data_IF_128713606131
#
_entry.id   IF_128713606131
#
_cell.length_a   1.000
_cell.length_b   1.000
_cell.length_c   1.000
_cell.angle_alpha   90.00
_cell.angle_beta   90.00
_cell.angle_gamma   90.00
#
_symmetry.space_group_name_H-M   'P 1'
#
loop_
_entity.id
_entity.type
_entity.pdbx_description
1 polymer ?
#
# COMPACT_ATOMS: atom_id res chain seq x y z
N UNK A 1 -4.61 21.80 12.14
CA UNK A 1 -5.16 20.89 12.56
C UNK A 1 -4.58 20.21 13.91
N UNK A 2 -5.81 19.92 14.59
CA UNK A 2 -5.43 19.21 15.81
C UNK A 2 -4.24 17.80 15.64
N UNK A 3 -3.39 17.22 15.98
CA UNK A 3 -2.49 16.34 14.75
C UNK A 3 -3.05 15.04 16.00
N UNK A 4 -3.90 14.86 17.14
CA UNK A 4 -4.38 14.19 17.92
C UNK A 4 -5.49 13.57 17.16
N UNK A 5 -6.47 14.45 16.37
CA UNK A 5 -7.26 13.89 15.94
C UNK A 5 -7.49 13.63 14.54
N UNK A 6 -6.35 14.13 13.47
CA UNK A 6 -5.76 14.57 12.08
C UNK A 6 -5.38 13.05 12.04
N UNK A 7 -4.77 12.68 13.42
CA UNK A 7 -3.72 11.00 13.13
C UNK A 7 -4.77 9.86 12.90
N UNK A 8 -5.58 10.19 14.14
CA UNK A 8 -6.51 8.92 14.14
C UNK A 8 -7.49 8.75 12.86
N UNK A 9 -8.10 10.45 12.51
CA UNK A 9 -8.63 10.27 11.06
C UNK A 9 -8.43 9.94 9.89
N UNK A 10 -7.09 10.35 9.82
CA UNK A 10 -6.24 9.22 8.33
C UNK A 10 -6.19 8.23 8.61
N UNK A 11 -5.52 7.64 9.60
CA UNK A 11 -4.98 5.93 9.60
C UNK A 11 -6.46 5.24 9.43
N UNK A 12 -7.83 5.93 10.50
CA UNK A 12 -9.06 4.77 10.32
C UNK A 12 -9.77 4.97 8.88
N UNK A 13 -9.62 6.18 8.12
CA UNK A 13 -10.10 6.37 6.51
C UNK A 13 -9.47 5.25 5.58
N UNK A 14 -7.59 5.36 5.88
CA UNK A 14 -6.79 4.74 5.43
C UNK A 14 -7.16 2.95 5.68
N UNK A 15 -7.51 2.76 7.30
CA UNK A 15 -7.76 1.42 7.29
C UNK A 15 -9.11 0.88 6.71
N UNK A 16 -10.25 1.40 6.87
CA UNK A 16 -11.32 1.44 6.09
C UNK A 16 -11.66 1.41 4.43
N UNK A 17 -10.70 2.25 3.88
CA UNK A 17 -11.08 2.43 2.72
C UNK A 17 -9.91 1.57 1.37
N UNK A 18 -9.54 0.80 2.35
CA UNK A 18 -8.08 -0.14 1.60
C UNK A 18 -8.42 -1.99 2.70
N UNK A 19 -9.78 -1.72 2.75
CA UNK A 19 -10.67 -3.36 3.44
C UNK A 19 -9.74 -3.56 4.30
N UNK A 20 -9.41 -2.70 5.31
CA UNK A 20 -8.55 -3.32 6.47
C UNK A 20 -7.63 -3.69 6.45
N UNK A 21 -6.58 -3.63 5.41
CA UNK A 21 -5.02 -4.07 5.37
C UNK A 21 -4.08 -3.30 5.45
N UNK A 22 -4.45 -1.92 5.15
CA UNK A 22 -3.27 -0.80 4.75
C UNK A 22 -1.92 -0.03 6.40
N UNK A 23 -3.17 -0.55 7.36
CA UNK A 23 -2.73 -0.60 8.72
C UNK A 23 -3.32 -1.90 9.27
N UNK A 24 -3.22 -2.17 10.73
CA UNK A 24 -3.38 -2.82 12.09
C UNK A 24 -4.82 -2.27 12.48
N UNK A 25 -5.45 -2.99 13.50
CA UNK A 25 -6.20 -2.65 14.31
C UNK A 25 -5.92 -1.61 15.85
N UNK A 26 -4.66 -3.04 15.91
CA UNK A 26 -3.89 -1.80 17.17
C UNK A 26 -3.35 -0.75 17.06
N UNK A 27 -2.63 -0.21 15.41
CA UNK A 27 -2.72 1.12 15.19
C UNK A 27 -4.12 2.08 15.08
N UNK A 28 -5.24 1.71 14.86
CA UNK A 28 -6.32 2.74 14.86
C UNK A 28 -7.40 2.66 16.54
N UNK A 29 -6.88 1.68 16.97
CA UNK A 29 -7.11 1.84 18.51
C UNK A 29 -6.19 2.47 19.42
N UNK A 30 -5.23 2.31 18.92
CA UNK A 30 -4.16 3.16 20.04
C UNK A 30 -3.94 4.99 19.43
N UNK A 31 -4.68 5.16 18.04
CA UNK A 31 -4.67 6.63 17.92
C UNK A 31 -5.68 7.15 18.23
N UNK A 32 -7.02 6.25 18.09
CA UNK A 32 -8.25 6.88 18.66
C UNK A 32 -8.08 7.28 20.32
N UNK A 33 -6.88 7.20 21.13
CA UNK A 33 -6.61 7.62 22.39
C UNK A 33 -6.31 8.42 22.20
N UNK A 34 -5.51 9.19 21.17
CA UNK A 34 -4.68 10.16 21.38
C UNK A 34 -4.97 11.54 22.06
N UNK A 35 -6.35 11.71 21.98
CA UNK A 35 -6.99 13.33 22.07
C UNK A 35 -7.34 13.03 23.62
N UNK A 36 -7.02 11.71 24.65
CA UNK A 36 -7.67 11.58 25.91
C UNK A 36 -6.25 11.70 26.61
N UNK A 37 -5.33 11.07 25.84
CA UNK A 37 -3.90 10.40 26.57
C UNK A 37 -3.24 11.65 26.61
N UNK A 38 -3.32 12.94 25.28
CA UNK A 38 -2.45 13.97 25.06
C UNK A 38 -2.94 15.15 25.07
N UNK A 39 -2.32 16.45 25.75
CA UNK A 39 -2.73 17.71 25.87
C UNK A 39 -2.74 18.03 24.26
N UNK A 40 -4.12 19.18 24.02
CA UNK A 40 -4.46 19.66 23.04
C UNK A 40 -3.28 20.50 22.02
N UNK A 41 -2.22 21.32 22.79
CA UNK A 41 -0.98 21.99 22.69
C UNK A 41 0.00 20.79 22.32
N UNK A 42 0.15 19.78 21.64
CA UNK A 42 1.09 18.68 21.81
C UNK A 42 2.01 18.39 20.03
N UNK A 43 3.00 19.12 20.45
CA UNK A 43 3.35 18.77 18.97
C UNK A 43 3.73 17.67 18.07
N UNK A 44 2.80 17.91 16.95
CA UNK A 44 2.36 17.18 16.11
C UNK A 44 3.70 15.84 16.02
N UNK A 45 5.00 15.93 15.91
CA UNK A 45 6.02 14.59 16.31
C UNK A 45 5.85 14.06 17.51
N UNK A 46 5.19 14.50 18.71
CA UNK A 46 5.22 14.18 20.52
C UNK A 46 4.09 13.40 19.95
N UNK A 47 2.88 13.89 19.30
CA UNK A 47 2.05 13.07 19.08
C UNK A 47 1.74 11.63 18.53
N UNK A 48 2.60 11.87 17.14
CA UNK A 48 3.42 10.33 16.39
C UNK A 48 3.97 9.23 17.17
N UNK A 49 4.95 10.16 17.90
CA UNK A 49 5.94 9.18 18.96
C UNK A 49 5.13 8.68 20.17
N UNK A 50 4.03 9.25 20.25
CA UNK A 50 3.15 8.63 21.90
C UNK A 50 2.20 7.57 21.18
N UNK A 51 1.54 7.67 19.76
CA UNK A 51 0.93 6.70 19.27
C UNK A 51 1.62 5.44 19.33
N UNK A 52 3.09 5.60 17.86
CA UNK A 52 4.00 4.59 18.24
C UNK A 52 4.17 3.83 19.15
N UNK A 53 4.54 4.36 20.52
CA UNK A 53 5.15 3.82 21.37
C UNK A 53 3.48 2.94 21.91
N UNK A 54 2.77 3.70 22.05
CA UNK A 54 0.83 2.70 22.76
C UNK A 54 0.79 1.75 21.98
N UNK A 55 1.01 2.10 20.58
CA UNK A 55 0.51 0.47 20.29
C UNK A 55 1.23 -0.35 20.17
N UNK A 56 3.09 -0.18 20.10
CA UNK A 56 3.76 -1.10 20.53
C UNK A 56 3.89 -1.77 21.72
N UNK A 57 3.34 -0.98 22.58
CA UNK A 57 3.14 -1.25 24.36
C UNK A 57 1.69 -2.39 24.01
N UNK A 58 0.60 -2.07 23.49
CA UNK A 58 -0.50 -2.39 22.98
C UNK A 58 -0.31 -4.19 22.37
N UNK A 59 0.53 -4.07 21.19
CA UNK A 59 1.16 -5.24 21.03
C UNK A 59 2.15 -5.92 21.79
N UNK A 60 3.12 -5.48 22.17
CA UNK A 60 3.67 -6.58 23.18
C UNK A 60 2.83 -7.06 24.35
N UNK A 61 1.45 -6.48 24.81
CA UNK A 61 1.11 -6.83 25.63
C UNK A 61 0.01 -8.40 25.27
N UNK A 62 0.23 -8.74 24.23
CA UNK A 62 -0.57 -9.40 23.36
C UNK A 62 0.52 -10.34 23.05
N UNK A 63 1.89 -10.37 22.84
CA UNK A 63 2.74 -10.80 22.26
C UNK A 63 3.01 -10.98 21.56
N UNK A 64 3.32 -9.67 20.76
CA UNK A 64 3.34 -9.22 19.16
C UNK A 64 4.35 -8.70 19.52
N UNK A 65 5.63 -9.20 19.25
CA UNK A 65 7.21 -8.27 19.55
C UNK A 65 7.29 -7.47 18.40
N UNK A 66 7.55 -6.34 18.24
CA UNK A 66 7.97 -5.51 16.91
C UNK A 66 9.41 -5.49 16.83
N UNK A 67 10.13 -5.71 15.83
CA UNK A 67 11.45 -5.22 15.53
C UNK A 67 12.46 -4.21 15.92
N UNK A 68 13.55 -3.60 16.37
CA UNK A 68 14.20 -2.66 16.75
C UNK A 68 14.56 -2.80 15.65
N UNK A 69 14.28 -1.63 14.38
CA UNK A 69 15.05 -1.15 12.89
C UNK A 69 16.11 0.33 13.31
N UNK A 70 16.79 0.00 13.12
CA UNK A 70 17.82 1.68 12.87
C UNK A 70 17.01 2.59 12.28
N UNK A 71 16.88 3.78 12.78
CA UNK A 71 16.12 5.05 11.80
C UNK A 71 16.42 5.30 10.15
N UNK A 72 18.28 4.81 10.07
CA UNK A 72 18.64 5.01 8.62
C UNK A 72 17.94 3.56 7.91
N UNK A 73 17.91 2.66 8.86
CA UNK A 73 17.51 1.81 7.64
C UNK A 73 15.76 1.78 7.73
N UNK A 74 15.09 2.43 8.51
CA UNK A 74 13.87 3.00 8.17
C UNK A 74 13.69 4.01 7.19
N UNK A 75 14.37 5.25 7.03
CA UNK A 75 14.49 6.06 6.01
C UNK A 75 14.77 5.65 4.87
N UNK A 76 15.62 4.73 4.28
CA UNK A 76 16.27 3.88 3.56
C UNK A 76 14.88 3.43 2.92
N UNK A 77 14.15 2.36 3.83
CA UNK A 77 13.18 1.46 3.24
C UNK A 77 12.43 2.65 2.64
N UNK A 78 11.92 3.64 2.99
CA UNK A 78 10.51 4.20 3.06
C UNK A 78 8.96 3.55 3.23
N UNK A 79 8.46 4.24 2.13
CA UNK A 79 7.20 3.54 1.75
C UNK A 79 6.84 2.82 0.74
N UNK A 80 6.06 1.52 0.24
CA UNK A 80 5.97 1.11 -0.89
C UNK A 80 6.79 0.72 -1.93
N UNK A 81 7.12 -0.64 -1.77
CA UNK A 81 7.81 -1.01 -2.37
C UNK A 81 7.50 -1.69 -3.95
N UNK A 82 8.30 -1.80 -5.03
CA UNK A 82 7.82 -2.20 -6.26
C UNK A 82 8.99 -3.23 -6.31
N UNK A 83 8.90 -4.80 -6.32
CA UNK A 83 9.69 -5.67 -6.36
C UNK A 83 8.95 -6.48 -7.77
N UNK A 84 9.79 -5.81 -8.80
CA UNK A 84 9.90 -6.74 -10.38
C UNK A 84 10.12 -8.33 -10.84
N UNK A 85 9.27 -8.55 -11.26
CA UNK A 85 8.09 -8.02 -11.93
C UNK A 85 7.05 -7.40 -11.76
N UNK A 86 6.04 -7.83 -10.98
CA UNK A 86 4.75 -7.90 -10.81
C UNK A 86 4.12 -7.64 -9.78
N UNK A 87 5.01 -7.28 -8.49
CA UNK A 87 4.47 -7.38 -7.19
C UNK A 87 4.64 -5.66 -6.55
N UNK A 88 3.86 -5.20 -5.74
CA UNK A 88 3.69 -4.04 -4.89
C UNK A 88 3.33 -4.74 -3.48
N UNK A 89 3.95 -3.62 -2.54
CA UNK A 89 4.33 -4.38 -1.04
C UNK A 89 4.34 -2.49 -0.22
N UNK A 90 3.11 -2.53 0.09
CA UNK A 90 2.84 -1.33 1.09
C UNK A 90 3.06 -2.07 2.41
N UNK A 91 4.50 -1.97 2.70
CA UNK A 91 4.69 -2.06 4.58
C UNK A 91 4.77 -1.28 5.61
N UNK A 92 4.16 -1.93 6.44
CA UNK A 92 4.84 -0.96 7.93
C UNK A 92 5.83 -1.99 8.46
N UNK A 93 5.54 -1.47 9.87
CA UNK A 93 6.83 -2.23 10.99
C UNK A 93 6.10 -3.69 11.56
N UNK A 94 4.98 -3.88 11.58
CA UNK A 94 4.22 -5.43 11.60
C UNK A 94 3.10 -5.86 10.97
N UNK A 95 3.14 -5.35 9.95
CA UNK A 95 2.25 -5.78 8.68
C UNK A 95 2.39 -5.42 7.27
N UNK A 96 2.01 -6.32 6.25
CA UNK A 96 2.30 -5.32 4.85
C UNK A 96 0.71 -5.48 4.04
N UNK A 97 0.33 -4.63 3.49
CA UNK A 97 -0.15 -4.68 2.09
C UNK A 97 0.14 -5.11 1.04
N UNK A 98 -0.30 -6.22 0.25
CA UNK A 98 1.01 -7.00 -1.01
C UNK A 98 -0.41 -6.87 -2.32
N UNK A 99 0.41 -6.84 -3.53
CA UNK A 99 -0.42 -7.05 -4.67
C UNK A 99 0.40 -7.64 -5.60
N UNK A 100 -0.30 -8.53 -6.48
CA UNK A 100 0.50 -9.32 -7.57
C UNK A 100 -0.60 -9.31 -8.80
N UNK A 101 0.06 -8.60 -10.09
CA UNK A 101 -0.48 -8.70 -11.01
C UNK A 101 0.09 -9.44 -12.58
N UNK A 102 -0.44 -10.87 -12.45
CA UNK A 102 0.09 -12.27 -12.99
C UNK A 102 -0.81 -12.37 -14.28
N UNK A 103 0.32 -12.66 -15.72
CA UNK A 103 -0.44 -12.65 -17.00
C UNK A 103 -1.33 -13.96 -16.71
N UNK A 104 -2.59 -13.38 -17.72
CA UNK A 104 -3.69 -14.14 -17.94
C UNK A 104 -3.64 -15.11 -18.97
N UNK A 105 -3.02 -16.14 -19.06
CA UNK A 105 -2.67 -17.01 -20.07
C UNK A 105 -1.13 -16.17 -20.87
N UNK A 106 -1.61 -15.99 -22.55
CA UNK A 106 -1.19 -15.15 -23.51
C UNK A 106 -1.39 -14.04 -24.11
N UNK A 107 -3.06 -13.38 -23.44
CA UNK A 107 -3.61 -12.15 -23.64
C UNK A 107 -2.93 -11.35 -22.89
N UNK A 108 -2.81 -10.17 -23.71
CA UNK A 108 -1.88 -8.70 -22.84
C UNK A 108 -3.20 -8.11 -22.53
N UNK A 109 -4.16 -8.45 -22.46
CA UNK A 109 -5.46 -7.53 -22.08
C UNK A 109 -5.90 -7.62 -20.58
N UNK A 110 -5.63 -9.28 -20.01
CA UNK A 110 -6.29 -9.56 -19.16
C UNK A 110 -5.04 -9.99 -18.02
N UNK A 111 -5.08 -9.80 -16.68
CA UNK A 111 -4.30 -10.43 -15.62
C UNK A 111 -5.15 -10.92 -14.63
N UNK A 112 -4.48 -11.87 -13.82
CA UNK A 112 -4.83 -12.32 -12.56
C UNK A 112 -4.28 -11.35 -11.63
N UNK A 113 -5.08 -10.54 -11.01
CA UNK A 113 -4.89 -9.55 -9.56
C UNK A 113 -4.94 -10.32 -8.60
N UNK A 114 -4.27 -10.14 -7.56
CA UNK A 114 -4.25 -10.45 -6.10
C UNK A 114 -4.00 -9.68 -4.89
N UNK A 115 -4.77 -9.54 -4.18
CA UNK A 115 -4.12 -8.12 -2.86
C UNK A 115 -4.27 -9.81 -2.09
N UNK A 116 -3.40 -9.15 -0.73
CA UNK A 116 -3.43 -10.31 0.41
C UNK A 116 -2.60 -9.60 1.45
N UNK A 117 -3.36 -9.37 2.61
CA UNK A 117 -2.53 -8.50 3.55
C UNK A 117 -1.77 -9.57 4.54
N UNK A 118 -0.75 -9.35 5.20
CA UNK A 118 0.12 -10.11 6.11
C UNK A 118 0.28 -9.10 7.27
N UNK A 119 -0.02 -9.70 8.53
CA UNK A 119 0.53 -8.80 10.03
C UNK A 119 0.64 -10.01 10.69
N UNK A 120 1.83 -9.66 12.12
CA UNK A 120 2.20 -10.20 12.70
C UNK A 120 1.04 -10.55 14.06
N UNK A 121 0.34 -11.47 14.04
CA UNK A 121 -0.51 -12.33 15.24
C UNK A 121 0.06 -12.94 16.49
N UNK A 122 -0.37 -12.93 17.41
CA UNK A 122 -0.15 -13.68 18.41
C UNK A 122 0.17 -15.18 17.76
N UNK A 123 1.13 -16.25 19.01
CA UNK A 123 1.42 -17.15 18.67
C UNK A 123 -0.38 -18.41 18.82
N UNK A 124 -0.68 -18.64 17.55
CA UNK A 124 -2.12 -19.71 17.57
C UNK A 124 -3.14 -18.66 17.26
N UNK A 125 -3.08 -17.37 17.15
CA UNK A 125 -4.13 -16.49 17.19
C UNK A 125 -3.91 -15.58 15.34
N UNK A 126 -3.41 -16.52 14.60
CA UNK A 126 -3.25 -16.23 13.16
C UNK A 126 -4.70 -16.53 12.46
N UNK A 127 -5.39 -15.69 11.76
CA UNK A 127 -6.13 -15.99 11.00
C UNK A 127 -5.89 -17.20 10.18
N UNK A 128 -7.20 -18.30 9.70
CA UNK A 128 -7.02 -19.43 8.33
C UNK A 128 -7.12 -18.34 7.75
N UNK A 129 -6.55 -18.72 6.43
CA UNK A 129 -6.78 -18.13 5.51
C UNK A 129 -6.77 -18.30 3.97
N UNK A 130 -7.94 -18.66 3.07
CA UNK A 130 -7.93 -18.94 2.04
C UNK A 130 -7.93 -17.71 0.51
N UNK A 131 -7.49 -18.17 -0.55
CA UNK A 131 -7.72 -17.26 -1.58
C UNK A 131 -9.37 -17.53 -2.19
N UNK A 132 -9.90 -16.40 -1.83
CA UNK A 132 -11.20 -16.16 -2.84
C UNK A 132 -10.95 -15.27 -3.85
N UNK A 133 -12.01 -16.02 -5.25
CA UNK A 133 -11.94 -15.27 -6.55
C UNK A 133 -13.17 -14.12 -5.84
N UNK A 134 -13.01 -13.03 -6.06
CA UNK A 134 -14.09 -12.14 -6.18
C UNK A 134 -14.39 -10.85 -7.23
N UNK A 135 -15.38 -11.01 -7.49
CA UNK A 135 -15.51 -9.80 -8.83
C UNK A 135 -15.25 -8.15 -8.34
N UNK A 136 -14.76 -7.40 -8.94
CA UNK A 136 -13.85 -6.62 -9.14
C UNK A 136 -15.08 -4.93 -8.77
N UNK A 137 -15.71 -5.22 -7.36
CA UNK A 137 -16.84 -4.20 -6.63
C UNK A 137 -15.76 -3.55 -6.04
N UNK A 138 -16.66 -2.52 -5.05
CA UNK A 138 -16.00 -1.80 -3.99
C UNK A 138 -16.40 -2.52 -2.41
N UNK A 139 -17.43 -3.21 -2.61
CA UNK A 139 -17.95 -4.09 -1.49
C UNK A 139 -16.97 -5.59 -1.09
N UNK A 140 -16.32 -5.69 -1.91
CA UNK A 140 -15.29 -7.19 -2.51
C UNK A 140 -14.13 -6.98 -2.43
N UNK A 141 -13.09 -5.87 -2.98
CA UNK A 141 -12.22 -5.32 -2.95
C UNK A 141 -12.09 -3.56 -2.43
N UNK A 142 -12.52 -2.88 -1.23
CA UNK A 142 -12.90 -1.84 -1.21
C UNK A 142 -12.97 -0.75 -2.13
N UNK A 143 -13.34 0.30 -1.58
CA UNK A 143 -13.88 1.31 -2.53
C UNK A 143 -12.20 2.05 -3.63
N UNK A 144 -10.79 1.79 -3.01
CA UNK A 144 -9.69 2.51 -3.65
C UNK A 144 -9.49 1.33 -4.88
N UNK A 145 -9.23 0.11 -4.61
CA UNK A 145 -9.34 -1.10 -5.51
C UNK A 145 -10.33 -0.91 -6.75
N UNK A 146 -11.57 -0.90 -6.17
CA UNK A 146 -12.78 -0.75 -7.36
C UNK A 146 -12.58 0.32 -7.97
N UNK A 147 -12.22 1.29 -8.07
CA UNK A 147 -12.07 2.67 -8.91
C UNK A 147 -11.11 2.10 -9.30
N UNK A 148 -10.16 1.71 -8.92
CA UNK A 148 -8.52 1.52 -9.85
C UNK A 148 -8.87 0.22 -11.19
N UNK A 149 -9.51 -0.40 -10.71
CA UNK A 149 -9.91 -1.81 -12.19
C UNK A 149 -10.46 -1.28 -12.98
N UNK A 150 -11.58 -0.28 -12.35
CA UNK A 150 -12.83 0.69 -12.88
C UNK A 150 -11.75 1.57 -14.44
N UNK A 151 -10.97 2.20 -13.52
CA UNK A 151 -10.26 2.74 -14.85
C UNK A 151 -9.18 2.25 -15.53
N UNK A 152 -8.15 1.24 -14.83
CA UNK A 152 -7.46 0.42 -15.59
C UNK A 152 -8.06 -0.11 -16.91
N UNK A 153 -9.53 -0.37 -16.70
CA UNK A 153 -10.31 -0.63 -18.41
C UNK A 153 -10.24 0.18 -19.42
N UNK A 154 -10.49 1.50 -18.77
CA UNK A 154 -10.74 2.29 -19.71
C UNK A 154 -9.03 3.05 -20.48
N UNK A 155 -8.11 2.84 -19.55
CA UNK A 155 -6.73 2.73 -19.52
C UNK A 155 -6.40 2.10 -21.18
N UNK A 156 -6.57 0.82 -20.49
CA UNK A 156 -6.24 -0.18 -21.72
C UNK A 156 -6.97 0.11 -23.27
N UNK A 157 -8.25 0.44 -22.99
CA UNK A 157 -9.10 0.25 -24.38
C UNK A 157 -8.36 1.55 -25.21
N UNK A 158 -7.93 2.67 -23.88
CA UNK A 158 -7.63 4.11 -24.86
C UNK A 158 -5.84 3.74 -25.24
N UNK A 159 -5.00 3.06 -24.84
CA UNK A 159 -3.62 2.74 -25.22
C UNK A 159 -4.20 1.87 -26.65
N UNK A 160 -5.33 1.29 -27.07
CA UNK A 160 -5.48 0.38 -28.68
C UNK A 160 -6.44 1.63 -29.82
N UNK A 161 -6.06 2.69 -29.31
CA UNK A 161 -6.54 3.64 -29.99
C UNK A 161 -5.59 3.93 -31.17
N UNK A 162 -5.41 4.03 -32.50
CA UNK A 162 -4.69 4.03 -33.15
C UNK A 162 -4.00 5.95 -33.29
N UNK A 163 -4.68 6.81 -32.53
CA UNK A 163 -3.70 7.50 -32.26
C UNK A 163 -3.15 7.95 -30.92
N UNK A 164 -3.17 6.56 -30.25
CA UNK A 164 -2.82 6.51 -29.06
C UNK A 164 -0.94 6.25 -29.60
N UNK A 165 -0.11 7.47 -28.87
CA UNK A 165 1.58 7.68 -29.81
C UNK A 165 2.74 6.58 -28.15
N UNK A 166 1.78 5.97 -27.12
CA UNK A 166 2.46 5.98 -26.11
C UNK A 166 2.12 6.75 -24.62
N UNK A 167 2.49 6.75 -23.13
CA UNK A 167 2.16 7.06 -22.02
C UNK A 167 3.10 8.23 -22.10
N UNK A 168 2.97 8.95 -21.60
CA UNK A 168 3.91 10.29 -21.35
C UNK A 168 3.55 10.67 -19.49
N UNK A 169 4.97 9.36 -18.84
CA UNK A 169 4.90 9.79 -17.54
C UNK A 169 5.50 10.85 -16.86
N UNK A 170 5.20 11.56 -16.48
CA UNK A 170 5.38 13.20 -15.33
C UNK A 170 6.78 12.45 -14.58
N UNK A 171 7.79 13.49 -15.25
CA UNK A 171 9.15 13.09 -15.03
C UNK A 171 9.59 13.40 -13.37
N UNK A 172 8.86 14.26 -12.81
CA UNK A 172 8.92 14.44 -11.45
C UNK A 172 8.23 13.29 -10.45
N UNK A 173 6.83 13.60 -10.97
CA UNK A 173 5.82 12.46 -9.85
C UNK A 173 6.09 11.07 -10.61
N UNK A 174 5.90 10.25 -11.76
CA UNK A 174 5.84 9.50 -12.05
C UNK A 174 7.68 8.61 -12.40
N UNK A 175 8.34 9.15 -11.67
CA UNK A 175 9.80 8.55 -11.60
C UNK A 175 10.11 7.14 -11.73
N UNK A 176 9.13 6.17 -10.67
CA UNK A 176 8.94 5.09 -10.42
C UNK A 176 8.18 4.26 -11.50
N UNK A 177 7.19 4.92 -12.55
CA UNK A 177 6.65 4.51 -13.62
C UNK A 177 7.84 4.25 -14.59
N UNK A 178 8.80 5.45 -15.05
CA UNK A 178 9.61 5.48 -15.59
C UNK A 178 10.75 4.44 -15.49
N UNK A 179 11.14 4.06 -14.23
CA UNK A 179 12.21 3.39 -13.89
C UNK A 179 11.56 1.55 -14.06
N UNK A 180 10.45 1.49 -13.67
CA UNK A 180 9.46 0.36 -14.23
C UNK A 180 9.77 -0.01 -15.69
N UNK A 181 9.59 0.75 -15.79
CA UNK A 181 9.76 0.81 -17.82
C UNK A 181 11.20 0.37 -18.51
N UNK A 182 12.32 1.31 -17.84
CA UNK A 182 13.76 1.02 -18.28
C UNK A 182 13.80 -0.49 -17.81
N UNK A 183 13.36 -0.91 -16.76
CA UNK A 183 13.82 -2.37 -16.29
C UNK A 183 13.12 -3.86 -17.13
N UNK A 184 11.61 -3.06 -17.48
CA UNK A 184 11.31 -3.89 -18.18
C UNK A 184 11.94 -4.18 -19.67
N UNK A 185 12.31 -2.85 -20.25
CA UNK A 185 13.33 -2.83 -21.60
C UNK A 185 14.40 -3.59 -21.29
N UNK A 186 14.84 -3.47 -20.57
CA UNK A 186 16.42 -4.37 -20.10
C UNK A 186 15.88 -5.74 -20.29
N UNK A 187 15.17 -5.99 -19.46
CA UNK A 187 14.76 -7.34 -19.55
C UNK A 187 14.19 -8.35 -20.76
N UNK A 188 13.40 -7.33 -21.43
CA UNK A 188 12.80 -8.06 -22.91
C UNK A 188 14.11 -7.42 -24.07
N UNK A 189 15.29 -6.81 -23.28
CA UNK A 189 16.15 -6.48 -24.92
C UNK A 189 15.22 -5.58 -25.91
N UNK A 190 14.11 -4.76 -25.26
CA UNK A 190 13.31 -3.93 -26.49
C UNK A 190 12.91 -2.81 -25.49
N UNK A 191 12.47 -1.50 -26.20
CA UNK A 191 10.96 -1.01 -25.53
C UNK A 191 11.45 0.05 -24.86
N UNK A 192 12.70 0.63 -24.88
CA UNK A 192 13.44 1.32 -23.94
C UNK A 192 12.38 2.69 -24.27
N UNK A 193 12.41 3.67 -22.75
CA UNK A 193 12.00 4.93 -23.05
C UNK A 193 12.58 6.01 -23.31
N UNK A 194 12.42 6.65 -24.24
CA UNK A 194 12.70 7.59 -25.04
C UNK A 194 12.51 9.13 -24.64
N UNK A 195 13.09 10.42 -24.77
CA UNK A 195 12.91 12.02 -24.29
C UNK A 195 12.14 11.80 -25.97
N UNK A 196 11.15 12.94 -25.96
CA UNK A 196 10.34 13.31 -26.98
C UNK A 196 11.03 14.82 -27.40
N UNK A 197 11.15 14.73 -28.72
CA UNK A 197 11.85 16.24 -29.29
C UNK A 197 11.27 17.17 -28.85
#
# INVERSE_FOLDING_TARGET
ADARISTYELIKENYETLNYAASTETLVVAASRLQHELPEETPAGAVIAHWMKSAKADDAARGVVWPEIPPEVTAEAGLAWHVFPNMSVLQGITFALCYRARPFGDDPNMCIFESYAIERYPDGEEPKTEWENAEPTAENWGAVLAQDFSNMRWVQKGMKSRGFRGPLPNPHQERKITNFHRNLAAFMGTGEPRLLP
#
